data_IF_738791450411
#
_entry.id   IF_738791450411
#
_cell.length_a   1.000
_cell.length_b   1.000
_cell.length_c   1.000
_cell.angle_alpha   90.00
_cell.angle_beta   90.00
_cell.angle_gamma   90.00
#
_symmetry.space_group_name_H-M   'P 1'
#
loop_
_entity.id
_entity.type
_entity.pdbx_description
1 polymer ?
#
# COMPACT_ATOMS: atom_id res chain seq x y z
N UNK A 1 -27.88 -26.15 -44.63
CA UNK A 1 -26.69 -26.42 -44.45
C UNK A 1 -27.15 -27.06 -46.48
N UNK A 2 -26.03 -26.69 -47.21
CA UNK A 2 -26.38 -26.80 -48.42
C UNK A 2 -25.08 -27.74 -49.10
N UNK A 3 -25.38 -28.59 -50.30
CA UNK A 3 -24.38 -29.09 -50.61
C UNK A 3 -23.20 -28.65 -51.39
N UNK A 4 -21.83 -28.76 -52.32
CA UNK A 4 -20.77 -28.06 -53.14
C UNK A 4 -21.05 -27.93 -54.06
N UNK A 5 -22.80 -28.10 -54.72
CA UNK A 5 -23.18 -27.41 -55.47
C UNK A 5 -24.37 -25.96 -55.60
N UNK A 6 -24.37 -26.15 -53.99
CA UNK A 6 -25.06 -24.95 -53.76
C UNK A 6 -26.48 -25.55 -53.25
N UNK A 7 -27.32 -26.49 -53.39
CA UNK A 7 -28.24 -27.26 -53.57
C UNK A 7 -28.54 -27.07 -51.69
N UNK A 8 -29.74 -26.98 -50.88
CA UNK A 8 -30.51 -27.00 -49.55
C UNK A 8 -30.62 -28.61 -49.67
N UNK A 9 -29.39 -29.45 -48.69
CA UNK A 9 -29.48 -30.90 -48.42
C UNK A 9 -30.37 -30.81 -47.01
N UNK A 10 -30.53 -29.75 -46.04
CA UNK A 10 -30.55 -29.88 -44.66
C UNK A 10 -31.27 -28.32 -44.05
N UNK A 11 -32.13 -28.01 -43.35
CA UNK A 11 -32.80 -27.20 -42.71
C UNK A 11 -33.81 -27.30 -42.07
N UNK A 12 -33.62 -26.61 -40.53
CA UNK A 12 -33.90 -27.31 -39.47
C UNK A 12 -35.52 -26.30 -39.46
N UNK A 13 -36.31 -26.95 -38.69
CA UNK A 13 -37.49 -26.25 -38.38
C UNK A 13 -37.44 -25.04 -37.82
N UNK A 14 -36.53 -24.30 -37.04
CA UNK A 14 -36.32 -23.20 -36.23
C UNK A 14 -36.12 -22.34 -37.67
N UNK A 15 -35.29 -22.73 -38.38
CA UNK A 15 -34.92 -21.69 -39.26
C UNK A 15 -35.87 -21.65 -40.65
N UNK A 16 -36.73 -22.60 -40.72
CA UNK A 16 -37.42 -22.47 -42.07
C UNK A 16 -39.16 -21.51 -41.43
N UNK A 17 -39.01 -21.86 -40.15
CA UNK A 17 -40.23 -20.76 -39.54
C UNK A 17 -39.70 -19.47 -39.57
N UNK A 18 -38.73 -19.29 -39.43
CA UNK A 18 -37.72 -17.82 -39.45
C UNK A 18 -38.06 -16.99 -40.93
N UNK A 19 -37.91 -18.08 -41.82
CA UNK A 19 -38.04 -17.38 -43.27
C UNK A 19 -39.14 -17.63 -43.53
N UNK A 20 -40.53 -18.22 -42.88
CA UNK A 20 -41.67 -18.26 -43.42
C UNK A 20 -41.91 -19.30 -44.53
N UNK A 21 -40.93 -20.33 -44.46
CA UNK A 21 -41.20 -20.98 -45.79
C UNK A 21 -41.64 -22.75 -45.22
N UNK A 22 -42.15 -23.26 -45.55
CA UNK A 22 -42.08 -24.96 -45.48
C UNK A 22 -40.50 -25.41 -45.55
N UNK A 23 -40.25 -26.66 -45.18
CA UNK A 23 -38.69 -27.66 -44.81
C UNK A 23 -38.71 -28.26 -46.40
N UNK A 24 -40.12 -28.33 -46.52
CA UNK A 24 -40.16 -29.44 -48.34
C UNK A 24 -40.25 -28.77 -49.07
N UNK A 25 -40.46 -27.01 -48.86
CA UNK A 25 -40.11 -26.63 -50.36
C UNK A 25 -38.91 -26.17 -50.52
N UNK A 26 -38.03 -26.23 -49.38
CA UNK A 26 -36.39 -25.50 -49.67
C UNK A 26 -35.34 -26.83 -50.05
N UNK A 27 -35.71 -27.91 -49.37
CA UNK A 27 -34.89 -29.13 -49.75
C UNK A 27 -34.71 -29.30 -51.36
N UNK A 28 -33.50 -29.25 -51.83
CA UNK A 28 -33.34 -29.65 -53.25
C UNK A 28 -33.16 -28.48 -54.18
N UNK A 29 -33.71 -26.97 -53.66
CA UNK A 29 -33.76 -25.88 -54.18
C UNK A 29 -32.17 -25.01 -54.35
N UNK A 30 -31.80 -25.01 -54.80
CA UNK A 30 -30.42 -23.44 -55.17
C UNK A 30 -30.59 -22.89 -53.68
N UNK A 31 -29.47 -22.63 -52.90
CA UNK A 31 -29.76 -21.44 -52.01
C UNK A 31 -30.08 -20.20 -51.76
N UNK A 32 -29.81 -19.91 -53.45
CA UNK A 32 -30.07 -18.25 -53.37
C UNK A 32 -31.44 -17.75 -54.17
N UNK A 33 -32.08 -19.18 -54.18
CA UNK A 33 -33.39 -18.73 -54.69
C UNK A 33 -34.22 -18.97 -53.72
N UNK A 34 -34.08 -19.58 -52.32
CA UNK A 34 -34.60 -19.85 -51.05
C UNK A 34 -33.86 -18.39 -50.11
N UNK A 35 -32.66 -17.95 -49.94
CA UNK A 35 -32.49 -17.23 -48.97
C UNK A 35 -31.72 -16.13 -49.69
N UNK A 36 -32.59 -15.54 -49.32
CA UNK A 36 -32.00 -13.69 -50.05
C UNK A 36 -30.61 -13.45 -49.18
N UNK A 37 -29.88 -12.83 -50.09
CA UNK A 37 -28.34 -12.91 -49.85
C UNK A 37 -27.50 -14.01 -48.88
N UNK A 38 -27.78 -15.04 -48.78
CA UNK A 38 -27.35 -15.57 -48.24
C UNK A 38 -25.71 -16.32 -48.02
N UNK A 39 -25.29 -15.85 -49.53
CA UNK A 39 -23.90 -16.10 -49.69
C UNK A 39 -22.94 -17.23 -49.39
N UNK A 40 -24.00 -18.26 -49.55
CA UNK A 40 -23.34 -19.85 -49.04
C UNK A 40 -22.69 -20.44 -50.26
N UNK A 41 -23.77 -19.86 -51.23
CA UNK A 41 -22.77 -20.45 -53.00
C UNK A 41 -20.98 -19.81 -52.44
N UNK A 42 -21.01 -18.77 -51.93
CA UNK A 42 -19.88 -17.89 -51.87
C UNK A 42 -18.45 -18.43 -51.27
N UNK A 43 -18.88 -18.85 -49.84
CA UNK A 43 -18.16 -19.52 -48.94
C UNK A 43 -17.69 -21.00 -49.79
N UNK A 44 -18.49 -21.53 -50.03
CA UNK A 44 -17.84 -22.91 -51.28
C UNK A 44 -16.93 -22.73 -52.26
N UNK A 45 -17.09 -21.81 -53.04
CA UNK A 45 -16.11 -20.66 -53.80
C UNK A 45 -14.68 -20.83 -53.61
N UNK A 46 -14.99 -19.71 -52.33
CA UNK A 46 -13.86 -19.51 -51.39
C UNK A 46 -12.79 -20.15 -50.82
N UNK A 47 -13.83 -21.08 -50.08
CA UNK A 47 -13.32 -22.14 -48.89
C UNK A 47 -13.43 -20.97 -47.60
N UNK A 48 -13.32 -19.69 -47.83
CA UNK A 48 -13.30 -19.30 -46.80
C UNK A 48 -14.77 -18.91 -45.55
N UNK A 49 -14.91 -18.95 -44.10
CA UNK A 49 -15.48 -18.28 -43.01
C UNK A 49 -16.32 -17.49 -43.10
N UNK A 50 -17.29 -17.09 -42.91
CA UNK A 50 -17.82 -15.83 -43.18
C UNK A 50 -18.23 -16.13 -41.02
N UNK A 51 -18.11 -14.88 -40.20
CA UNK A 51 -18.53 -15.43 -38.80
C UNK A 51 -18.70 -14.18 -38.55
N UNK A 52 -20.33 -14.65 -37.66
CA UNK A 52 -20.96 -12.59 -37.67
C UNK A 52 -21.22 -11.77 -38.36
N UNK A 53 -21.59 -12.02 -39.47
CA UNK A 53 -22.17 -10.99 -40.61
C UNK A 53 -23.24 -10.35 -40.28
N UNK A 54 -23.71 -9.38 -41.03
CA UNK A 54 -24.71 -8.95 -40.84
C UNK A 54 -25.32 -8.82 -42.05
N UNK A 55 -26.75 -10.13 -42.09
CA UNK A 55 -27.38 -10.34 -43.35
C UNK A 55 -28.92 -9.70 -42.87
N UNK A 56 -29.32 -8.89 -44.13
CA UNK A 56 -30.53 -8.64 -44.35
C UNK A 56 -31.91 -10.56 -44.57
N UNK A 57 -32.83 -10.70 -43.39
CA UNK A 57 -33.26 -11.52 -44.27
C UNK A 57 -35.04 -11.25 -43.37
N UNK A 58 -35.91 -11.66 -44.60
CA UNK A 58 -37.08 -10.94 -44.09
C UNK A 58 -37.81 -9.69 -43.27
N UNK A 59 -36.95 -8.42 -44.12
CA UNK A 59 -36.93 -7.28 -43.29
C UNK A 59 -36.34 -7.12 -42.32
N UNK A 60 -35.60 -8.15 -41.79
CA UNK A 60 -34.82 -7.86 -40.16
C UNK A 60 -33.41 -7.91 -40.02
N UNK A 61 -32.42 -7.54 -39.79
CA UNK A 61 -30.74 -6.95 -39.97
C UNK A 61 -30.99 -8.36 -38.92
N UNK A 62 -29.94 -9.68 -39.15
CA UNK A 62 -29.91 -10.84 -38.27
C UNK A 62 -27.87 -10.84 -38.70
N UNK A 63 -27.60 -11.29 -37.26
CA UNK A 63 -26.28 -11.99 -37.22
C UNK A 63 -26.15 -13.22 -37.55
N UNK A 64 -25.01 -13.72 -38.96
CA UNK A 64 -25.38 -14.89 -39.60
C UNK A 64 -23.28 -14.84 -39.88
N UNK A 65 -23.37 -16.46 -39.56
CA UNK A 65 -22.23 -17.38 -39.85
C UNK A 65 -22.37 -18.33 -40.94
N UNK A 66 -21.49 -18.68 -41.67
CA UNK A 66 -21.47 -19.49 -42.97
C UNK A 66 -20.35 -19.62 -43.23
N UNK A 67 -20.18 -21.29 -42.88
CA UNK A 67 -18.87 -22.28 -42.64
C UNK A 67 -18.96 -23.15 -43.94
N UNK A 68 -17.78 -22.88 -44.45
CA UNK A 68 -17.37 -24.42 -45.50
C UNK A 68 -17.27 -25.01 -44.86
N UNK A 69 -17.73 -26.45 -45.67
CA UNK A 69 -17.37 -28.08 -45.01
C UNK A 69 -16.65 -28.88 -45.77
N UNK A 70 -15.73 -29.20 -45.46
CA UNK A 70 -14.72 -30.02 -45.50
C UNK A 70 -14.26 -31.59 -45.37
N UNK A 71 -14.09 -32.38 -46.37
CA UNK A 71 -13.90 -33.30 -46.72
C UNK A 71 -12.39 -33.92 -46.94
N UNK A 72 -11.49 -34.39 -46.87
CA UNK A 72 -10.13 -34.67 -47.40
C UNK A 72 -9.69 -33.88 -48.28
N UNK A 73 -9.87 -32.52 -47.49
CA UNK A 73 -9.09 -31.12 -48.03
C UNK A 73 -9.83 -30.92 -49.31
N UNK A 74 -10.85 -31.38 -49.89
CA UNK A 74 -12.27 -30.58 -50.80
C UNK A 74 -13.35 -30.78 -49.94
N UNK A 75 -13.78 -29.27 -50.47
CA UNK A 75 -15.02 -28.26 -49.63
C UNK A 75 -16.53 -29.93 -50.63
N UNK A 76 -16.94 -29.72 -49.19
CA UNK A 76 -17.89 -31.00 -49.73
C UNK A 76 -19.56 -30.06 -49.45
N UNK A 77 -19.79 -29.11 -48.85
CA UNK A 77 -20.42 -28.37 -48.75
C UNK A 77 -20.37 -27.07 -48.24
N UNK A 78 -21.73 -26.22 -47.34
CA UNK A 78 -21.96 -24.99 -46.11
C UNK A 78 -22.69 -25.59 -45.70
N UNK A 79 -22.36 -24.92 -44.43
CA UNK A 79 -23.37 -24.85 -43.19
C UNK A 79 -23.98 -23.19 -42.52
N UNK A 80 -24.98 -22.60 -42.58
CA UNK A 80 -25.05 -20.98 -42.62
C UNK A 80 -26.14 -21.94 -41.01
N UNK A 81 -26.06 -20.35 -40.44
CA UNK A 81 -26.58 -20.24 -39.33
C UNK A 81 -27.09 -18.66 -38.87
N UNK A 82 -28.34 -18.60 -37.93
CA UNK A 82 -28.10 -17.39 -37.65
C UNK A 82 -28.25 -17.18 -35.83
N UNK A 83 -26.99 -16.69 -35.65
CA UNK A 83 -26.85 -15.97 -33.89
C UNK A 83 -27.99 -15.03 -33.39
N UNK A 84 -28.11 -14.22 -33.94
CA UNK A 84 -29.00 -13.29 -33.56
C UNK A 84 -30.35 -12.61 -34.75
N UNK A 85 -31.19 -12.73 -34.01
CA UNK A 85 -32.80 -12.72 -35.29
C UNK A 85 -32.94 -11.29 -35.42
N UNK A 86 -32.71 -10.54 -34.38
CA UNK A 86 -32.47 -8.85 -34.69
C UNK A 86 -31.24 -7.95 -33.43
N UNK A 87 -31.46 -6.87 -34.01
CA UNK A 87 -30.68 -6.11 -33.15
C UNK A 87 -30.48 -5.73 -32.02
N UNK A 88 -32.44 -5.61 -31.19
CA UNK A 88 -32.45 -5.63 -29.90
C UNK A 88 -32.23 -7.01 -29.07
N UNK A 89 -32.20 -7.99 -29.10
CA UNK A 89 -31.96 -8.88 -28.43
C UNK A 89 -30.50 -9.09 -28.07
N UNK A 90 -29.58 -8.01 -28.89
CA UNK A 90 -28.12 -7.88 -28.24
C UNK A 90 -28.27 -6.92 -27.63
N UNK A 91 -29.35 -5.48 -27.91
CA UNK A 91 -29.25 -4.47 -27.10
C UNK A 91 -29.69 -4.47 -25.39
N UNK A 92 -30.33 -5.71 -25.35
CA UNK A 92 -31.30 -6.54 -24.42
C UNK A 92 -30.39 -7.19 -22.81
N UNK A 93 -29.52 -7.72 -24.14
CA UNK A 93 -28.09 -8.28 -23.46
C UNK A 93 -27.26 -7.24 -22.62
N UNK A 94 -26.61 -6.49 -23.53
CA UNK A 94 -26.34 -5.35 -22.86
C UNK A 94 -26.65 -4.27 -21.99
N UNK A 95 -27.69 -4.30 -22.14
CA UNK A 95 -28.88 -3.42 -20.76
C UNK A 95 -28.65 -4.55 -19.38
N UNK A 96 -28.83 -5.54 -19.59
CA UNK A 96 -28.45 -6.36 -18.20
C UNK A 96 -27.30 -6.52 -17.83
N UNK A 97 -26.47 -6.81 -18.41
CA UNK A 97 -24.94 -6.80 -18.18
C UNK A 97 -24.70 -5.27 -17.38
N UNK A 98 -25.14 -4.45 -18.03
CA UNK A 98 -24.71 -3.23 -17.58
C UNK A 98 -25.40 -2.91 -16.16
N UNK A 99 -27.18 -3.36 -16.32
CA UNK A 99 -27.54 -3.32 -14.76
C UNK A 99 -26.99 -4.19 -13.08
N UNK A 100 -25.82 -5.19 -14.44
CA UNK A 100 -25.35 -6.36 -13.03
C UNK A 100 -24.31 -5.88 -13.15
N UNK A 101 -23.39 -5.30 -13.51
CA UNK A 101 -22.25 -4.16 -13.62
C UNK A 101 -22.89 -3.35 -12.04
N UNK A 102 -23.63 -2.71 -12.34
CA UNK A 102 -24.02 -1.50 -11.36
C UNK A 102 -24.23 -2.04 -10.36
N UNK A 103 -24.62 -3.25 -10.25
CA UNK A 103 -25.28 -4.10 -8.72
C UNK A 103 -24.38 -4.32 -7.85
N UNK A 104 -23.20 -5.23 -9.02
CA UNK A 104 -21.92 -5.56 -8.82
C UNK A 104 -21.01 -4.54 -7.21
N UNK A 105 -20.96 -3.06 -8.50
CA UNK A 105 -20.37 -2.06 -7.92
C UNK A 105 -20.91 -1.88 -6.50
N UNK A 106 -22.31 -1.55 -6.57
CA UNK A 106 -22.57 -1.18 -5.31
C UNK A 106 -22.85 -2.19 -4.17
N UNK A 107 -22.84 -3.25 -4.13
CA UNK A 107 -22.50 -4.47 -3.29
C UNK A 107 -21.10 -4.42 -3.12
N UNK A 108 -19.99 -4.28 -3.78
CA UNK A 108 -18.71 -4.23 -3.51
C UNK A 108 -18.27 -2.83 -2.71
N UNK A 109 -18.93 -1.61 -2.80
CA UNK A 109 -19.01 -0.68 -2.07
C UNK A 109 -19.64 -0.56 -0.73
N UNK A 110 -20.75 -1.78 -0.15
CA UNK A 110 -21.69 -1.98 1.03
C UNK A 110 -20.35 -2.81 1.65
N UNK A 111 -20.06 -3.79 1.08
CA UNK A 111 -19.06 -4.94 1.96
C UNK A 111 -17.53 -3.54 2.47
N UNK A 112 -16.67 -2.84 1.71
CA UNK A 112 -16.03 -1.99 1.70
C UNK A 112 -16.76 -0.96 3.31
N UNK A 113 -17.59 -0.54 3.73
CA UNK A 113 -18.04 -0.01 4.05
C UNK A 113 -18.31 -0.66 6.15
N UNK A 114 -18.84 -2.04 5.58
CA UNK A 114 -18.40 -3.06 7.31
C UNK A 114 -17.34 -3.52 7.29
N UNK A 115 -16.38 -3.55 6.33
CA UNK A 115 -15.28 -4.15 6.59
C UNK A 115 -14.18 -3.29 7.11
N UNK A 116 -14.53 -1.98 7.26
CA UNK A 116 -13.55 -1.03 7.19
C UNK A 116 -13.02 -0.64 8.32
N UNK A 117 -13.52 -1.24 9.89
CA UNK A 117 -13.42 -1.19 10.88
C UNK A 117 -11.88 -2.25 11.35
N UNK A 118 -12.07 -3.25 10.70
CA UNK A 118 -11.01 -4.19 10.66
C UNK A 118 -9.78 -4.00 9.86
N UNK A 119 -10.28 -3.39 8.95
CA UNK A 119 -8.91 -3.27 7.43
C UNK A 119 -7.76 -2.16 8.29
N UNK A 120 -8.26 -1.05 8.71
CA UNK A 120 -7.39 0.06 9.22
C UNK A 120 -6.22 -0.39 10.32
N UNK A 121 -7.29 -1.21 11.20
CA UNK A 121 -5.83 -1.60 11.85
C UNK A 121 -4.90 -2.82 12.00
N UNK A 122 -5.59 -4.07 10.83
CA UNK A 122 -4.76 -4.81 10.13
C UNK A 122 -3.73 -3.77 8.92
N UNK A 123 -3.99 -2.82 8.96
CA UNK A 123 -2.79 -1.79 7.95
C UNK A 123 -1.53 -1.75 8.70
N UNK A 124 -1.78 -1.79 10.18
CA UNK A 124 -0.58 -1.70 10.87
C UNK A 124 0.08 -3.07 10.98
N UNK A 125 1.20 -3.38 10.06
CA UNK A 125 1.41 -5.02 9.96
C UNK A 125 2.70 -5.05 11.15
N UNK A 126 2.20 -6.23 11.66
CA UNK A 126 3.27 -6.46 12.44
C UNK A 126 2.54 -7.62 13.82
N UNK A 127 3.53 -8.66 13.85
CA UNK A 127 2.93 -9.70 15.17
C UNK A 127 3.48 -9.64 16.49
N UNK A 128 4.97 -8.95 16.10
CA UNK A 128 5.32 -8.59 17.83
C UNK A 128 4.86 -8.36 18.87
N UNK A 129 4.74 -8.52 20.24
CA UNK A 129 4.38 -8.41 20.98
C UNK A 129 4.02 -6.77 21.28
N UNK A 130 4.54 -6.27 21.49
CA UNK A 130 4.57 -4.91 21.49
C UNK A 130 3.77 -4.24 20.52
N UNK A 131 3.33 -4.39 18.83
CA UNK A 131 2.65 -4.23 18.24
C UNK A 131 1.41 -4.83 18.06
N UNK A 132 1.33 -5.64 18.66
CA UNK A 132 -0.13 -6.36 19.70
C UNK A 132 -0.49 -5.37 20.48
N UNK A 133 0.34 -5.05 21.75
CA UNK A 133 -0.11 -4.52 22.32
C UNK A 133 -0.55 -3.02 22.37
N UNK A 134 0.32 -2.89 21.52
CA UNK A 134 -0.29 -0.87 20.84
C UNK A 134 -1.60 -1.46 19.96
N UNK A 135 -2.13 -2.02 19.01
CA UNK A 135 -3.09 -2.39 18.22
C UNK A 135 -4.18 -2.63 19.33
N UNK A 136 -4.20 -3.23 20.48
CA UNK A 136 -5.14 -3.52 21.67
C UNK A 136 -5.36 -2.08 22.40
N UNK A 137 -4.49 -0.99 22.59
CA UNK A 137 -4.73 -0.01 23.37
C UNK A 137 -5.34 1.17 22.25
N UNK A 138 -5.11 0.62 21.14
CA UNK A 138 -5.72 1.66 19.74
C UNK A 138 -7.34 1.16 20.04
N UNK A 139 -7.56 0.26 19.67
CA UNK A 139 -9.14 -0.38 20.20
C UNK A 139 -9.81 0.29 21.13
N UNK A 140 -9.21 0.33 22.43
CA UNK A 140 -9.95 0.69 23.31
C UNK A 140 -9.66 2.32 23.54
N UNK A 141 -9.04 2.86 23.42
CA UNK A 141 -8.93 4.61 23.14
C UNK A 141 -9.41 5.51 21.95
N UNK A 142 -9.57 4.41 20.59
CA UNK A 142 -10.38 5.35 19.88
C UNK A 142 -11.43 5.26 19.74
N UNK A 143 -12.40 5.16 20.40
CA UNK A 143 -13.56 5.14 21.02
C UNK A 143 -13.64 6.77 21.63
N UNK A 144 -12.95 7.18 22.30
CA UNK A 144 -12.72 8.37 23.30
C UNK A 144 -12.08 9.39 22.38
N UNK A 145 -12.88 10.30 23.00
CA UNK A 145 -12.29 11.84 22.24
C UNK A 145 -11.21 13.11 22.92
N UNK A 146 -10.41 12.03 23.57
CA UNK A 146 -9.14 12.09 24.24
C UNK A 146 -8.18 12.68 23.25
N UNK A 147 -7.12 13.24 23.49
CA UNK A 147 -5.93 13.70 22.80
C UNK A 147 -5.15 12.87 23.02
N UNK A 148 -4.32 12.05 21.78
CA UNK A 148 -3.32 11.24 21.62
C UNK A 148 -2.47 11.58 21.13
N UNK A 149 -0.92 11.04 21.99
CA UNK A 149 0.55 11.48 21.51
C UNK A 149 1.15 10.76 21.19
N UNK A 150 1.32 10.08 19.66
CA UNK A 150 1.89 9.61 18.69
C UNK A 150 3.69 10.01 18.89
N UNK A 151 4.14 9.02 19.88
CA UNK A 151 5.98 9.24 19.99
C UNK A 151 6.12 8.09 18.72
N UNK A 152 7.45 8.10 18.53
CA UNK A 152 8.51 7.16 17.76
C UNK A 152 9.39 8.16 16.81
N UNK A 153 10.23 7.26 16.24
CA UNK A 153 11.01 7.53 15.20
C UNK A 153 10.48 7.98 14.06
N UNK A 154 11.26 8.58 13.25
CA UNK A 154 10.89 8.52 11.82
C UNK A 154 11.00 7.60 10.97
N UNK A 155 9.95 7.37 10.18
CA UNK A 155 9.82 6.29 9.49
C UNK A 155 9.09 4.84 9.93
N UNK A 156 8.43 5.20 10.85
CA UNK A 156 8.09 3.83 12.26
C UNK A 156 6.21 3.35 11.86
N UNK A 157 5.91 5.01 11.05
CA UNK A 157 4.53 4.46 10.49
C UNK A 157 3.28 5.17 11.53
N UNK A 158 3.94 6.26 11.74
CA UNK A 158 2.83 7.13 13.01
C UNK A 158 1.92 7.31 12.46
N UNK A 159 1.86 8.27 10.69
CA UNK A 159 0.18 7.98 10.10
C UNK A 159 -0.70 6.82 9.67
N UNK A 160 -0.01 5.59 9.75
CA UNK A 160 -0.91 4.52 9.91
C UNK A 160 -1.90 4.14 11.30
N UNK A 161 -0.80 4.24 12.45
CA UNK A 161 -1.31 4.43 13.69
C UNK A 161 -2.70 5.98 13.35
N UNK A 162 -2.11 6.86 13.25
CA UNK A 162 -3.09 7.81 13.31
C UNK A 162 -4.41 7.54 12.44
N UNK A 163 -4.66 6.89 11.56
CA UNK A 163 -5.59 6.48 10.40
C UNK A 163 -6.15 5.83 11.13
N UNK A 164 -5.49 4.47 11.60
CA UNK A 164 -6.36 3.47 12.43
C UNK A 164 -7.44 3.96 13.37
N UNK A 165 -6.63 5.11 14.04
CA UNK A 165 -7.41 5.69 15.50
C UNK A 165 -8.82 6.29 15.26
N UNK A 166 -8.23 6.99 13.82
CA UNK A 166 -9.51 8.00 13.29
C UNK A 166 -10.89 6.83 13.12
N UNK A 167 -10.36 6.23 12.02
CA UNK A 167 -11.11 4.86 11.45
C UNK A 167 -12.11 3.94 12.44
N UNK A 168 -11.16 3.86 13.54
CA UNK A 168 -12.18 3.08 14.89
C UNK A 168 -12.56 4.20 15.43
N UNK A 169 -12.27 5.12 15.64
CA UNK A 169 -13.55 6.02 16.23
C UNK A 169 -15.07 6.47 15.77
N UNK A 170 -15.41 7.04 17.05
CA UNK A 170 -17.10 7.94 16.87
C UNK A 170 -16.95 8.33 15.78
N UNK A 171 -16.07 9.14 15.38
CA UNK A 171 -16.11 10.29 14.66
C UNK A 171 -15.10 9.53 12.87
N UNK A 172 -14.87 8.03 12.76
CA UNK A 172 -14.58 7.87 11.36
C UNK A 172 -15.63 8.16 10.25
N UNK A 173 -16.80 8.35 10.39
CA UNK A 173 -17.79 9.40 9.15
C UNK A 173 -17.28 10.52 8.89
N UNK A 174 -16.29 11.03 9.55
CA UNK A 174 -16.16 12.36 9.41
C UNK A 174 -15.04 12.74 8.87
N UNK A 175 -14.19 14.19 8.51
CA UNK A 175 -12.99 14.64 7.85
C UNK A 175 -12.00 14.19 8.96
N UNK A 176 -11.06 13.52 8.19
CA UNK A 176 -9.70 13.11 8.77
C UNK A 176 -8.72 14.40 7.94
N UNK A 177 -8.41 15.36 8.62
CA UNK A 177 -7.24 16.34 8.12
C UNK A 177 -5.89 15.91 8.70
N UNK A 178 -5.22 15.98 7.86
CA UNK A 178 -3.43 15.69 8.07
C UNK A 178 -2.50 17.11 7.78
N UNK A 179 -1.82 17.13 8.56
CA UNK A 179 -1.11 18.84 8.53
C UNK A 179 0.35 18.14 9.17
N UNK A 180 1.48 18.48 8.24
CA UNK A 180 2.36 18.26 8.80
C UNK A 180 3.02 19.82 9.18
N UNK A 181 3.40 19.36 10.45
CA UNK A 181 4.23 21.07 11.16
C UNK A 181 5.28 21.15 10.36
N UNK A 182 6.15 20.79 10.26
CA UNK A 182 7.53 20.61 9.61
C UNK A 182 8.03 21.26 8.29
N UNK A 183 6.93 20.66 7.18
CA UNK A 183 7.12 20.77 5.79
C UNK A 183 6.34 22.15 5.55
N UNK A 184 6.26 22.69 6.40
CA UNK A 184 5.30 24.35 5.92
C UNK A 184 6.35 25.54 6.57
N UNK A 185 6.55 26.59 6.15
CA UNK A 185 6.82 27.83 6.37
C UNK A 185 6.34 28.55 7.96
N UNK A 186 6.57 28.91 8.88
CA UNK A 186 5.78 29.10 10.04
C UNK A 186 4.69 29.79 9.80
N UNK A 187 4.77 31.11 8.81
CA UNK A 187 3.86 31.75 8.63
C UNK A 187 2.82 31.37 7.44
N UNK A 188 3.06 30.61 6.74
CA UNK A 188 1.84 29.86 5.92
C UNK A 188 1.45 28.63 6.71
N UNK A 189 2.02 27.79 7.83
CA UNK A 189 0.62 27.17 8.43
C UNK A 189 0.44 27.80 9.46
N UNK A 190 0.31 29.22 9.99
CA UNK A 190 -0.60 29.42 10.40
C UNK A 190 -1.88 29.74 9.99
N UNK A 191 -1.86 30.34 8.51
CA UNK A 191 -2.92 30.69 7.63
C UNK A 191 -3.52 29.30 6.97
N UNK A 192 -2.42 27.82 7.17
CA UNK A 192 -3.94 26.78 6.87
C UNK A 192 -4.13 26.18 8.05
N UNK A 193 -3.75 26.64 9.35
CA UNK A 193 -4.22 25.47 10.62
C UNK A 193 -5.29 26.63 10.65
N UNK A 194 -5.43 27.93 10.69
CA UNK A 194 -6.28 28.90 11.51
C UNK A 194 -6.88 29.31 10.63
N UNK A 195 -6.98 29.59 9.01
CA UNK A 195 -7.02 30.43 8.44
C UNK A 195 -7.03 31.76 8.36
N UNK A 196 -7.74 32.82 7.64
CA UNK A 196 -7.65 34.44 7.50
C UNK A 196 -8.41 34.67 7.18
N UNK A 197 -8.90 36.33 7.51
CA UNK A 197 -9.99 37.26 7.15
C UNK A 197 -9.82 37.87 5.57
N UNK A 198 -10.50 38.45 4.85
CA UNK A 198 -10.46 39.46 3.94
C UNK A 198 -9.24 40.22 4.75
N UNK A 199 -8.48 40.63 4.00
CA UNK A 199 -7.59 41.96 4.32
C UNK A 199 -6.36 41.63 5.66
N UNK A 200 -6.68 40.58 6.08
CA UNK A 200 -5.47 40.10 6.95
C UNK A 200 -3.91 40.51 6.53
N UNK A 201 -3.58 40.58 5.35
CA UNK A 201 -2.16 40.62 4.81
C UNK A 201 -2.27 40.66 3.38
N UNK A 202 -1.09 41.10 2.87
CA UNK A 202 -1.32 41.85 1.72
C UNK A 202 -1.07 40.63 0.54
N UNK A 203 -2.03 40.44 -0.28
CA UNK A 203 -2.27 39.28 -1.01
C UNK A 203 -3.51 38.30 -0.59
N UNK A 204 -4.10 38.20 0.41
CA UNK A 204 -5.66 38.04 1.16
C UNK A 204 -6.48 37.89 0.02
N UNK A 205 -6.67 36.05 -0.44
CA UNK A 205 -8.30 36.48 -0.84
C UNK A 205 -8.92 37.14 -0.71
N UNK A 206 -9.95 37.62 -1.77
CA UNK A 206 -11.36 38.14 -1.62
C UNK A 206 -12.27 36.92 -0.73
N UNK A 207 -12.59 37.00 0.24
CA UNK A 207 -13.34 36.20 1.06
C UNK A 207 -13.09 34.93 1.96
N UNK A 208 -11.42 35.61 2.51
CA UNK A 208 -10.59 35.04 3.29
C UNK A 208 -10.15 33.25 2.81
N UNK A 209 -10.12 32.72 3.83
CA UNK A 209 -9.76 31.40 4.18
C UNK A 209 -10.01 30.65 5.03
N UNK A 210 -10.10 29.19 5.02
CA UNK A 210 -11.04 28.54 5.99
C UNK A 210 -9.74 27.66 6.41
N UNK A 211 -9.50 27.88 7.93
CA UNK A 211 -8.48 26.96 8.58
C UNK A 211 -8.70 25.37 8.32
N UNK A 212 -7.53 24.98 8.66
CA UNK A 212 -7.31 23.32 8.75
C UNK A 212 -8.57 22.41 10.03
N UNK A 213 -8.33 23.37 10.93
CA UNK A 213 -9.14 22.80 12.21
C UNK A 213 -10.19 23.39 12.28
N UNK A 214 -11.08 24.30 11.45
CA UNK A 214 -12.68 24.61 10.74
C UNK A 214 -12.77 23.34 10.12
N UNK A 215 -11.92 22.94 9.07
CA UNK A 215 -12.32 21.67 8.21
C UNK A 215 -12.32 20.79 9.13
N UNK A 216 -11.69 20.42 9.57
CA UNK A 216 -11.69 19.25 10.95
C UNK A 216 -12.98 19.46 11.52
N UNK A 217 -13.60 20.37 11.66
CA UNK A 217 -15.10 20.67 12.84
C UNK A 217 -15.48 19.18 12.61
N UNK A 218 -15.88 18.77 13.94
CA UNK A 218 -16.74 16.91 14.09
C UNK A 218 -15.86 15.96 13.48
N UNK A 219 -14.99 16.40 13.13
CA UNK A 219 -13.98 15.31 12.64
C UNK A 219 -12.22 14.78 13.47
N UNK A 220 -11.54 14.44 12.96
CA UNK A 220 -10.27 14.66 13.65
C UNK A 220 -9.36 15.37 12.71
N UNK A 221 -8.37 15.45 13.12
CA UNK A 221 -7.06 16.32 13.18
C UNK A 221 -5.78 15.95 13.91
N UNK A 222 -4.92 15.63 12.76
CA UNK A 222 -3.42 14.99 12.92
C UNK A 222 -2.63 16.05 12.30
N UNK A 223 -2.09 16.33 13.45
CA UNK A 223 -0.23 16.70 13.49
C UNK A 223 0.83 16.18 13.57
N UNK A 224 1.05 16.30 12.17
CA UNK A 224 2.20 15.67 12.14
C UNK A 224 4.05 16.53 12.44
N UNK A 225 4.40 15.38 13.01
CA UNK A 225 5.73 16.18 13.93
C UNK A 225 5.28 17.71 14.31
N UNK A 226 4.53 17.83 15.65
CA UNK A 226 4.38 18.61 16.09
C UNK A 226 5.33 19.28 16.98
N UNK A 227 6.26 18.53 17.16
CA UNK A 227 7.54 19.17 17.86
C UNK A 227 8.62 19.94 16.88
N UNK A 228 8.22 20.21 15.94
CA UNK A 228 8.71 21.17 14.90
C UNK A 228 8.17 22.34 15.32
N UNK A 229 7.04 22.78 15.74
CA UNK A 229 6.03 23.43 16.13
C UNK A 229 6.85 25.24 16.44
N UNK A 230 6.71 26.37 16.04
CA UNK A 230 7.29 27.61 16.95
C UNK A 230 6.48 27.84 17.96
N UNK A 231 7.14 28.94 18.99
CA UNK A 231 6.61 29.24 20.22
C UNK A 231 5.03 29.78 20.39
N UNK A 232 4.83 30.57 19.25
CA UNK A 232 3.32 31.81 18.54
C UNK A 232 2.33 30.57 18.58
N UNK A 233 2.81 29.30 17.43
CA UNK A 233 1.69 28.61 17.15
C UNK A 233 1.53 27.67 18.07
N UNK A 234 2.05 27.31 18.96
CA UNK A 234 1.79 26.38 20.38
C UNK A 234 1.22 27.12 21.13
N UNK A 235 0.94 28.37 21.71
CA UNK A 235 0.32 29.15 21.85
C UNK A 235 -0.80 28.85 21.43
N UNK A 236 -0.99 29.24 20.51
CA UNK A 236 -2.57 29.36 19.93
C UNK A 236 -3.28 27.93 19.64
N UNK A 237 -2.23 26.70 19.69
CA UNK A 237 -2.78 25.36 19.63
C UNK A 237 -3.36 25.18 20.99
N UNK A 238 -2.59 25.45 22.30
CA UNK A 238 -2.69 25.83 23.53
C UNK A 238 -4.43 25.64 23.30
N UNK A 239 -4.66 27.08 22.99
CA UNK A 239 -5.92 27.79 23.15
C UNK A 239 -7.69 26.45 22.28
N UNK A 240 -6.55 26.35 21.30
CA UNK A 240 -7.65 25.57 20.55
C UNK A 240 -7.94 24.01 21.37
N UNK A 241 -6.97 23.57 22.08
CA UNK A 241 -7.03 22.53 23.15
C UNK A 241 -8.08 22.79 24.32
N UNK A 242 -7.60 24.05 25.14
CA UNK A 242 -8.20 24.50 25.92
C UNK A 242 -9.97 25.14 26.08
N UNK A 243 -9.88 25.92 24.96
CA UNK A 243 -10.54 26.76 24.60
C UNK A 243 -11.92 26.10 23.85
N UNK A 244 -11.42 25.49 22.63
CA UNK A 244 -11.89 24.74 22.05
C UNK A 244 -12.50 25.64 20.62
N UNK A 245 -11.96 26.67 20.79
CA UNK A 245 -12.07 27.80 19.66
C UNK A 245 -10.87 28.17 19.03
N UNK A 246 -10.94 28.41 17.90
CA UNK A 246 -10.21 29.18 16.70
C UNK A 246 -10.36 30.53 16.37
N UNK A 247 -9.30 31.39 16.46
CA UNK A 247 -8.89 32.84 15.78
C UNK A 247 -8.51 32.52 14.51
N UNK A 248 -8.97 33.33 13.04
CA UNK A 248 -8.35 33.76 12.24
C UNK A 248 -7.57 34.43 12.13
N UNK A 249 -6.27 34.61 11.20
CA UNK A 249 -5.47 35.50 11.05
C UNK A 249 -5.75 37.03 10.70
N UNK A 250 -6.42 37.85 11.59
CA UNK A 250 -6.88 39.10 11.14
C UNK A 250 -8.07 39.11 11.66
N UNK A 251 -8.62 37.98 11.98
CA UNK A 251 -10.11 38.32 12.71
C UNK A 251 -10.40 38.83 14.26
N UNK A 252 -11.48 39.14 14.64
CA UNK A 252 -11.84 39.17 15.89
C UNK A 252 -12.48 38.18 16.61
N UNK A 253 -13.59 37.43 16.03
CA UNK A 253 -14.20 36.64 16.62
C UNK A 253 -13.79 35.05 16.68
N UNK A 254 -13.82 34.42 17.69
CA UNK A 254 -13.49 33.57 17.78
C UNK A 254 -14.29 32.12 17.21
N UNK A 255 -14.12 31.28 16.95
CA UNK A 255 -14.83 30.38 16.20
C UNK A 255 -14.84 29.07 16.91
N UNK A 256 -16.18 28.66 17.33
CA UNK A 256 -16.16 27.40 18.37
C UNK A 256 -15.87 25.78 17.43
N UNK A 257 -15.46 25.11 18.04
CA UNK A 257 -15.04 23.97 16.90
C UNK A 257 -14.88 22.71 17.70
N UNK A 258 -15.36 21.45 17.47
CA UNK A 258 -15.23 20.06 17.76
C UNK A 258 -14.47 19.57 17.14
N UNK A 259 -13.20 19.40 16.83
CA UNK A 259 -12.18 18.45 16.75
C UNK A 259 -11.15 17.62 17.45
N UNK A 260 -11.18 16.43 17.15
CA UNK A 260 -10.29 15.43 17.93
C UNK A 260 -9.64 15.62 17.50
N UNK A 261 -8.34 15.87 18.33
CA UNK A 261 -6.30 15.77 18.01
C UNK A 261 -5.74 14.22 18.11
N UNK A 262 -5.12 14.15 17.39
CA UNK A 262 -4.23 13.24 17.36
C UNK A 262 -2.69 14.19 16.58
N UNK A 263 -1.65 13.80 17.62
CA UNK A 263 -0.57 14.59 17.35
C UNK A 263 0.37 14.01 17.13
N UNK A 264 1.96 13.63 16.35
CA UNK A 264 2.88 12.87 16.40
C UNK A 264 4.54 13.96 16.34
N UNK A 265 4.81 13.20 16.71
CA UNK A 265 6.16 13.49 16.65
C UNK A 265 7.77 12.09 17.10
N UNK A 266 8.61 12.99 15.92
CA UNK A 266 10.26 11.95 16.57
C UNK A 266 10.95 12.52 17.43
N UNK A 267 10.55 13.79 18.04
CA UNK A 267 11.39 14.58 19.09
C UNK A 267 11.09 14.34 20.75
N UNK A 268 12.07 14.08 21.44
CA UNK A 268 11.83 14.28 23.12
C UNK A 268 11.27 15.57 23.02
N UNK A 269 9.91 15.63 23.39
CA UNK A 269 9.38 16.82 23.80
C UNK A 269 9.53 17.11 25.13
N UNK A 270 9.76 16.10 26.48
CA UNK A 270 10.35 16.85 27.51
C UNK A 270 12.01 17.60 27.07
N UNK A 271 12.59 17.06 26.76
CA UNK A 271 14.31 17.48 26.14
C UNK A 271 14.02 18.89 25.78
N UNK A 272 12.79 19.24 25.03
CA UNK A 272 12.42 20.93 24.21
C UNK A 272 12.10 21.15 25.26
N UNK A 273 11.46 21.06 26.11
CA UNK A 273 10.80 21.86 27.60
C UNK A 273 11.86 22.39 27.99
N UNK A 274 12.85 21.46 28.56
CA UNK A 274 14.15 22.26 29.48
C UNK A 274 14.96 22.85 28.38
N UNK A 275 14.83 22.60 27.75
CA UNK A 275 15.58 23.57 26.25
C UNK A 275 14.59 25.14 26.10
N UNK A 276 13.50 25.35 26.83
CA UNK A 276 12.46 26.86 26.16
C UNK A 276 12.07 26.43 24.62
N UNK A 277 12.15 25.77 24.03
CA UNK A 277 11.74 25.24 22.43
C UNK A 277 10.22 25.01 22.26
N UNK A 278 9.41 24.06 23.74
CA UNK A 278 8.41 23.66 23.88
C UNK A 278 7.71 24.01 25.08
N UNK A 279 6.75 23.93 25.11
CA UNK A 279 6.02 24.57 26.37
C UNK A 279 5.30 23.61 27.10
N UNK A 280 5.45 23.52 28.47
CA UNK A 280 5.02 22.58 29.20
C UNK A 280 3.90 22.44 29.73
N UNK A 281 2.75 23.25 29.44
CA UNK A 281 1.55 23.17 29.58
C UNK A 281 0.61 22.37 28.32
N UNK A 282 1.19 23.02 26.74
CA UNK A 282 0.82 22.38 25.53
C UNK A 282 1.16 21.19 25.90
N UNK A 283 2.25 20.35 26.50
CA UNK A 283 2.67 19.16 26.32
C UNK A 283 1.79 18.28 27.50
N UNK A 284 1.21 19.10 28.43
CA UNK A 284 0.48 18.30 29.30
C UNK A 284 -1.05 18.16 28.61
N UNK A 285 -1.12 18.90 27.84
CA UNK A 285 -2.75 18.99 26.89
C UNK A 285 -2.63 17.73 25.68
N UNK A 286 -1.38 17.93 24.98
CA UNK A 286 -1.31 17.09 24.11
C UNK A 286 -1.12 15.71 24.98
N UNK A 287 0.05 14.84 25.66
CA UNK A 287 0.44 14.17 26.64
C UNK A 287 -1.03 13.29 27.38
N UNK A 288 -2.33 13.38 26.43
CA UNK A 288 -3.24 12.59 27.87
C UNK A 288 -3.33 11.02 27.40
N UNK A 289 -3.22 10.73 26.36
CA UNK A 289 -2.83 9.43 25.62
C UNK A 289 -1.60 9.30 25.21
N UNK A 290 -0.63 8.91 25.86
CA UNK A 290 0.72 8.24 24.67
C UNK A 290 0.56 7.52 24.37
N UNK A 291 1.11 6.88 23.09
CA UNK A 291 1.37 5.92 22.40
C UNK A 291 2.47 5.86 21.55
N UNK A 292 3.54 4.77 22.19
CA UNK A 292 5.19 4.96 21.74
C UNK A 292 5.09 3.78 20.69
N UNK A 293 5.79 4.25 19.65
CA UNK A 293 5.74 2.99 18.50
C UNK A 293 7.31 2.41 18.57
N UNK A 294 7.92 1.49 18.97
CA UNK A 294 8.92 1.09 19.15
C UNK A 294 9.84 1.00 17.28
N UNK A 295 11.04 1.60 17.75
CA UNK A 295 11.98 1.24 16.43
C UNK A 295 11.39 -0.35 15.76
N UNK A 296 11.98 -0.38 14.55
CA UNK A 296 11.76 -1.70 14.13
C UNK A 296 13.01 -2.49 14.75
N UNK A 297 14.17 -2.25 14.79
CA UNK A 297 15.31 -3.09 15.64
C UNK A 297 14.85 -3.81 16.93
N UNK A 298 13.61 -3.17 17.52
CA UNK A 298 12.89 -3.69 18.27
C UNK A 298 11.76 -4.79 18.23
N UNK A 299 11.90 -4.68 16.89
CA UNK A 299 10.45 -5.69 16.79
C UNK A 299 11.00 -6.35 15.44
N UNK A 300 12.13 -7.29 15.26
CA UNK A 300 13.27 -7.40 14.61
C UNK A 300 11.70 -9.19 13.88
N UNK A 301 11.14 -9.66 14.38
CA UNK A 301 10.05 -10.53 14.35
C UNK A 301 9.15 -10.10 13.12
N UNK A 302 8.96 -8.71 12.63
CA UNK A 302 7.66 -7.86 12.02
C UNK A 302 8.27 -8.27 10.80
N UNK A 303 9.69 -8.08 10.30
CA UNK A 303 10.53 -7.89 9.52
C UNK A 303 9.89 -9.15 8.37
N UNK A 304 9.60 -10.02 8.13
CA UNK A 304 9.48 -10.97 7.38
C UNK A 304 8.12 -10.77 6.71
N UNK A 305 7.07 -10.64 7.82
CA UNK A 305 5.26 -10.23 7.55
C UNK A 305 5.41 -9.00 6.73
N UNK A 306 6.74 -7.84 7.44
CA UNK A 306 6.27 -6.85 6.54
C UNK A 306 7.05 -6.74 5.19
N UNK A 307 7.97 -7.71 4.73
CA UNK A 307 8.68 -7.80 3.66
C UNK A 307 7.90 -8.46 2.76
N UNK A 308 6.49 -9.63 2.98
CA UNK A 308 5.89 -10.33 2.69
C UNK A 308 4.79 -9.31 2.10
N UNK A 309 4.03 -8.45 2.99
CA UNK A 309 3.33 -7.22 2.60
C UNK A 309 4.05 -6.14 1.40
N UNK A 310 5.25 -6.09 1.51
CA UNK A 310 5.66 -4.58 0.38
C UNK A 310 5.68 -5.87 -0.56
N UNK A 311 6.13 -7.19 -0.60
CA UNK A 311 6.42 -8.07 -2.02
C UNK A 311 4.80 -7.85 -2.96
N UNK A 312 3.74 -8.21 -1.73
CA UNK A 312 2.58 -8.13 -2.43
C UNK A 312 1.63 -6.74 -3.02
N UNK A 313 2.03 -5.82 -2.45
CA UNK A 313 1.98 -4.67 -3.07
C UNK A 313 2.71 -4.23 -4.08
N UNK A 314 4.57 -4.42 -4.40
CA UNK A 314 5.03 -4.30 -5.25
C UNK A 314 4.73 -5.18 -6.77
N UNK A 315 4.53 -6.18 -6.37
CA UNK A 315 4.04 -7.15 -7.53
C UNK A 315 2.65 -6.80 -8.36
N UNK A 316 1.68 -6.32 -7.75
CA UNK A 316 0.79 -5.19 -7.90
C UNK A 316 1.25 -3.91 -8.72
N UNK A 317 2.05 -3.20 -8.22
CA UNK A 317 2.42 -1.96 -8.60
C UNK A 317 3.57 -2.55 -10.07
N UNK A 318 4.32 -2.87 -10.25
CA UNK A 318 5.32 -3.50 -11.07
C UNK A 318 5.01 -4.45 -12.34
N UNK A 319 3.74 -5.09 -11.91
CA UNK A 319 3.63 -6.24 -12.35
C UNK A 319 5.13 -7.59 -12.95
N UNK A 320 5.56 -7.47 -11.66
CA UNK A 320 6.75 -8.21 -11.72
C UNK A 320 6.62 -9.34 -10.63
N UNK A 321 6.49 -11.12 -10.93
CA UNK A 321 6.27 -11.52 -10.31
C UNK A 321 7.25 -12.10 -8.99
N UNK A 322 7.64 -11.36 -7.72
CA UNK A 322 8.56 -12.05 -6.68
C UNK A 322 7.77 -12.62 -5.96
N UNK A 323 8.26 -14.15 -5.91
CA UNK A 323 7.56 -15.18 -5.26
C UNK A 323 7.95 -14.91 -3.41
N UNK A 324 9.40 -14.58 -3.45
CA UNK A 324 10.00 -14.45 -1.96
C UNK A 324 11.11 -14.29 -1.87
N UNK A 325 11.78 -13.47 -0.60
CA UNK A 325 12.94 -13.30 -0.54
C UNK A 325 13.70 -14.80 -0.07
N UNK A 326 14.89 -15.04 -0.37
CA UNK A 326 15.87 -16.19 0.22
C UNK A 326 16.27 -15.70 1.61
N UNK A 327 16.12 -17.00 2.03
CA UNK A 327 16.49 -17.46 3.49
C UNK A 327 17.88 -16.52 4.13
N UNK A 328 18.95 -17.02 3.46
CA UNK A 328 20.12 -15.71 3.71
C UNK A 328 20.29 -14.49 3.48
N UNK A 329 19.28 -13.84 2.33
CA UNK A 329 18.88 -12.28 2.16
C UNK A 329 18.07 -12.11 3.68
N UNK A 330 16.91 -13.14 4.11
CA UNK A 330 16.20 -12.74 5.42
C UNK A 330 17.13 -12.31 6.41
N UNK A 331 17.83 -13.28 6.31
CA UNK A 331 18.85 -13.09 8.01
C UNK A 331 19.65 -11.63 7.53
N UNK A 332 20.49 -11.27 6.55
CA UNK A 332 20.75 -10.33 6.74
C UNK A 332 19.41 -8.75 7.02
N UNK A 333 18.30 -9.11 6.51
CA UNK A 333 17.36 -7.56 6.74
C UNK A 333 16.81 -8.15 8.50
N UNK A 334 16.98 -9.34 8.95
CA UNK A 334 17.20 -9.08 10.36
C UNK A 334 17.93 -8.62 11.54
N UNK A 335 19.21 -8.92 10.71
CA UNK A 335 20.46 -8.31 11.43
C UNK A 335 20.41 -6.96 11.73
N UNK A 336 19.93 -6.36 11.01
CA UNK A 336 20.21 -4.59 10.12
C UNK A 336 19.85 -3.96 11.20
N UNK A 337 20.26 -2.86 11.38
CA UNK A 337 20.05 -1.77 12.25
C UNK A 337 18.36 -1.00 12.46
N UNK A 338 18.33 -0.87 11.32
CA UNK A 338 16.85 0.08 10.51
C UNK A 338 17.18 1.36 11.13
N UNK A 339 17.86 2.30 10.66
CA UNK A 339 17.65 3.33 11.42
C UNK A 339 16.41 4.67 10.81
N UNK A 340 16.05 4.21 9.82
CA UNK A 340 14.80 4.65 8.80
C UNK A 340 13.67 3.67 9.05
N UNK A 341 13.69 2.59 10.00
CA UNK A 341 12.79 1.81 10.36
C UNK A 341 12.05 1.18 9.39
N UNK A 342 10.85 1.36 8.67
CA UNK A 342 9.64 0.68 7.70
C UNK A 342 9.87 1.19 6.77
N UNK A 343 10.38 2.99 6.70
CA UNK A 343 10.08 3.12 5.24
C UNK A 343 11.77 3.31 4.35
N UNK A 344 12.62 3.01 5.27
CA UNK A 344 13.87 2.47 4.77
C UNK A 344 13.67 0.78 4.45
N UNK A 345 13.19 0.09 4.55
CA UNK A 345 12.81 -1.56 4.52
C UNK A 345 12.19 -1.47 3.34
N UNK A 346 10.50 -0.89 3.09
CA UNK A 346 10.04 -0.36 2.11
C UNK A 346 10.67 0.31 0.86
N UNK A 347 12.10 0.93 0.91
CA UNK A 347 12.92 1.19 -0.11
C UNK A 347 13.73 0.35 -0.30
N UNK A 348 14.66 -0.64 0.69
CA UNK A 348 15.19 -1.69 0.65
C UNK A 348 14.14 -2.71 -0.60
N UNK A 349 12.94 -2.67 -0.85
CA UNK A 349 12.54 -3.94 -1.31
C UNK A 349 12.32 -3.32 -2.35
N UNK A 350 11.80 -1.91 -2.21
CA UNK A 350 11.61 -1.50 -3.73
C UNK A 350 12.88 -1.24 -4.88
N UNK A 351 13.89 -1.05 -3.89
CA UNK A 351 14.97 -1.22 -5.13
C UNK A 351 15.48 -2.48 -5.29
N UNK A 352 15.18 -3.42 -4.22
CA UNK A 352 15.71 -5.06 -5.10
C UNK A 352 14.66 -5.36 -6.52
N UNK A 353 13.62 -4.87 -6.77
CA UNK A 353 12.59 -4.80 -8.22
C UNK A 353 13.34 -4.24 -9.18
N UNK A 354 14.24 -3.10 -8.82
CA UNK A 354 14.85 -2.64 -9.91
C UNK A 354 16.53 -3.97 -10.60
N UNK A 355 16.55 -5.00 -9.52
CA UNK A 355 17.84 -5.72 -10.22
C UNK A 355 17.28 -6.59 -9.88
N UNK A 356 16.70 -7.70 -10.10
CA UNK A 356 15.91 -9.01 -9.58
C UNK A 356 15.84 -9.09 -11.54
N UNK A 357 16.41 -10.24 -11.51
CA UNK A 357 16.48 -11.03 -12.77
C UNK A 357 15.57 -12.20 -12.99
N UNK A 358 15.07 -12.83 -11.02
CA UNK A 358 14.46 -13.98 -11.58
C UNK A 358 13.07 -13.77 -9.98
N UNK A 359 12.44 -14.33 -9.66
CA UNK A 359 11.25 -14.49 -8.97
C UNK A 359 11.55 -14.89 -7.53
N UNK A 360 12.72 -14.61 -7.02
CA UNK A 360 13.55 -14.53 -5.84
C UNK A 360 14.64 -13.22 -5.69
N UNK A 361 14.52 -12.29 -3.82
CA UNK A 361 15.16 -11.69 -4.23
C UNK A 361 16.40 -12.37 -3.22
N UNK A 362 17.74 -12.33 -3.77
CA UNK A 362 18.68 -12.43 -3.06
C UNK A 362 19.43 -11.49 -2.40
N UNK A 363 20.59 -11.53 -1.93
CA UNK A 363 21.66 -10.75 -1.12
C UNK A 363 22.01 -10.11 -1.94
N UNK A 364 22.50 -10.50 -3.44
CA UNK A 364 23.09 -9.50 -4.20
C UNK A 364 21.59 -8.60 -4.77
N UNK A 365 21.03 -8.52 -4.06
CA UNK A 365 20.12 -7.25 -4.72
C UNK A 365 19.61 -6.42 -3.36
N UNK A 366 19.85 -6.64 -2.47
CA UNK A 366 20.38 -6.08 -0.89
C UNK A 366 21.35 -4.83 -1.27
N UNK A 367 21.05 -3.44 -0.83
CA UNK A 367 22.47 -2.74 -0.63
C UNK A 367 23.52 -3.07 -0.15
N UNK A 368 24.72 -2.84 -0.23
CA UNK A 368 25.82 -3.10 0.30
C UNK A 368 25.64 -2.82 1.82
N UNK A 369 25.17 -2.13 2.63
CA UNK A 369 25.40 -1.15 3.60
C UNK A 369 24.16 -3.03 4.21
N UNK A 370 23.64 -2.93 3.81
CA UNK A 370 22.77 -4.27 4.94
C UNK A 370 24.04 -5.53 4.48
N UNK A 371 24.32 -5.73 3.91
CA UNK A 371 25.57 -7.15 3.44
C UNK A 371 26.67 -7.18 3.98
N UNK A 372 27.12 -5.93 4.39
CA UNK A 372 28.49 -5.10 4.95
C UNK A 372 28.82 -5.23 6.38
N UNK A 373 27.69 -4.74 6.83
CA UNK A 373 27.65 -5.26 8.11
C UNK A 373 28.07 -6.18 8.92
N UNK A 374 29.46 -6.50 9.28
CA UNK A 374 30.38 -7.68 9.81
C UNK A 374 29.08 -9.24 10.53
N UNK A 375 29.39 -10.12 9.57
CA UNK A 375 29.24 -11.41 9.92
C UNK A 375 30.37 -12.03 10.35
N UNK A 376 30.62 -12.12 11.97
CA UNK A 376 31.52 -12.61 12.68
C UNK A 376 30.54 -13.96 12.61
N UNK A 377 30.01 -14.97 11.80
CA UNK A 377 29.81 -16.14 12.20
C UNK A 377 30.99 -17.18 12.84
N UNK A 378 31.37 -17.27 14.22
CA UNK A 378 32.14 -17.92 14.77
C UNK A 378 32.02 -18.97 15.10
N UNK A 379 32.88 -19.90 13.64
CA UNK A 379 32.43 -21.35 14.00
C UNK A 379 33.16 -21.40 14.65
N UNK A 380 33.66 -22.96 15.52
CA UNK A 380 34.55 -23.24 16.80
C UNK A 380 34.28 -23.24 17.79
N UNK A 381 35.24 -23.89 18.48
CA UNK A 381 34.97 -23.84 20.29
C UNK A 381 35.38 -22.24 20.21
N UNK A 382 34.09 -21.80 21.89
CA UNK A 382 34.58 -20.57 22.16
C UNK A 382 35.65 -20.50 23.08
N UNK A 383 35.89 -20.86 23.67
CA UNK A 383 37.05 -21.42 24.73
C UNK A 383 38.39 -21.17 23.76
N UNK A 384 38.61 -21.36 22.48
CA UNK A 384 40.21 -21.49 21.65
C UNK A 384 39.77 -19.85 21.13
N UNK A 385 38.53 -19.63 21.20
CA UNK A 385 38.60 -18.16 20.28
C UNK A 385 38.69 -16.99 21.68
N UNK A 386 37.96 -17.18 22.77
CA UNK A 386 38.67 -16.22 23.95
C UNK A 386 39.86 -16.00 24.09
N UNK A 387 40.25 -16.78 24.71
CA UNK A 387 42.01 -17.55 24.41
C UNK A 387 42.58 -16.56 23.68
N UNK A 388 42.16 -17.03 22.28
CA UNK A 388 43.01 -16.62 21.32
C UNK A 388 42.80 -14.66 21.24
N UNK A 389 41.51 -14.32 21.03
CA UNK A 389 41.13 -12.96 21.05
C UNK A 389 42.13 -12.19 22.56
N UNK A 390 41.75 -13.21 23.89
CA UNK A 390 42.54 -12.43 25.18
C UNK A 390 44.05 -12.10 24.41
N UNK A 391 44.97 -13.41 24.09
CA UNK A 391 46.68 -13.53 23.53
C UNK A 391 46.59 -12.43 22.85
N UNK A 392 46.00 -12.02 21.23
CA UNK A 392 46.24 -10.85 20.71
C UNK A 392 45.72 -9.48 21.13
N UNK A 393 45.03 -9.34 22.34
CA UNK A 393 45.07 -8.51 22.85
C UNK A 393 46.34 -7.90 23.65
N UNK A 394 46.67 -9.04 24.84
CA UNK A 394 47.61 -9.03 25.48
C UNK A 394 48.91 -8.90 24.76
N UNK A 395 49.00 -9.45 23.56
CA UNK A 395 50.61 -9.38 22.90
C UNK A 395 50.77 -7.77 21.95
N UNK A 396 49.24 -7.38 21.52
CA UNK A 396 49.49 -6.48 20.60
C UNK A 396 49.61 -5.11 21.91
N UNK A 397 49.26 -5.16 22.87
CA UNK A 397 49.20 -3.82 23.94
C UNK A 397 50.64 -3.75 24.74
N UNK A 398 51.13 -5.44 24.73
CA UNK A 398 52.67 -5.49 25.07
C UNK A 398 53.95 -5.05 24.15
N UNK A 399 53.52 -4.81 22.44
CA UNK A 399 54.29 -4.51 21.69
C UNK A 399 53.82 -3.13 21.60
N UNK A 400 53.05 -2.54 21.59
CA UNK A 400 52.43 -1.07 22.10
C UNK A 400 53.38 -0.61 23.05
N UNK A 401 53.75 -1.00 24.09
CA UNK A 401 54.53 -0.48 25.51
C UNK A 401 55.47 -0.96 25.13
N UNK A 402 56.32 -1.49 24.20
CA UNK A 402 57.56 -1.86 23.82
C UNK A 402 58.07 -2.71 25.00
N UNK A 403 57.42 -3.86 24.84
CA UNK A 403 57.67 -4.69 25.85
C UNK A 403 57.47 -4.57 27.71
N UNK A 404 56.88 -3.46 27.83
CA UNK A 404 56.68 -3.25 29.41
C UNK A 404 55.76 -3.47 29.63
N UNK A 405 55.82 -5.28 30.70
CA UNK A 405 54.99 -5.88 30.97
C UNK A 405 54.28 -5.07 32.21
N UNK A 406 54.49 -4.22 32.74
CA UNK A 406 54.12 -3.52 34.41
C UNK A 406 53.00 -2.04 33.51
N UNK A 407 53.39 -1.86 32.37
CA UNK A 407 52.65 -0.74 31.85
C UNK A 407 51.57 -1.11 30.75
N UNK A 408 51.75 -2.77 30.72
CA UNK A 408 50.46 -3.41 29.81
C UNK A 408 49.54 -3.82 31.10
N UNK A 409 49.59 -3.92 31.93
CA UNK A 409 48.90 -5.06 32.90
C UNK A 409 47.77 -3.92 33.45
N UNK A 410 48.65 -2.31 33.41
CA UNK A 410 47.95 -1.62 33.80
C UNK A 410 47.08 -1.12 32.63
N UNK A 411 47.15 -0.71 31.89
CA UNK A 411 46.42 -0.44 30.45
C UNK A 411 45.12 -1.53 30.59
N UNK A 412 45.96 -2.71 30.30
CA UNK A 412 44.60 -4.08 29.91
C UNK A 412 43.49 -3.91 31.60
N UNK A 413 44.63 -2.79 32.78
CA UNK A 413 42.88 -3.02 33.68
C UNK A 413 43.54 -4.55 34.23
N UNK A 414 44.62 -5.39 34.15
CA UNK A 414 44.46 -6.32 34.97
C UNK A 414 46.11 -6.68 35.79
N UNK A 415 46.04 -7.32 37.40
CA UNK A 415 47.42 -7.44 37.89
C UNK A 415 48.44 -7.73 37.38
N UNK A 416 49.88 -7.59 37.58
CA UNK A 416 50.48 -8.16 36.99
C UNK A 416 51.08 -9.55 36.95
N UNK A 417 51.04 -9.99 38.25
CA UNK A 417 50.71 -11.74 38.17
C UNK A 417 49.45 -12.11 37.43
N UNK A 418 48.59 -12.01 37.50
CA UNK A 418 47.88 -11.78 36.13
C UNK A 418 48.16 -12.19 35.01
N UNK A 419 48.89 -10.69 34.13
CA UNK A 419 49.17 -10.86 33.13
C UNK A 419 50.82 -11.96 32.65
N UNK A 420 51.05 -12.05 33.88
CA UNK A 420 52.39 -13.19 33.73
C UNK A 420 51.92 -14.53 33.78
N UNK A 421 50.93 -14.93 34.05
CA UNK A 421 50.19 -16.39 34.57
C UNK A 421 49.70 -16.83 32.96
N UNK A 422 48.96 -15.09 32.49
CA UNK A 422 48.33 -15.42 30.72
C UNK A 422 49.20 -15.21 29.78
N UNK A 423 50.50 -14.71 30.17
CA UNK A 423 51.73 -15.10 28.70
C UNK A 423 52.30 -16.07 29.00
N UNK A 424 52.61 -17.00 29.93
CA UNK A 424 52.89 -17.93 30.50
C UNK A 424 52.11 -19.12 29.60
N UNK A 425 50.79 -19.05 29.87
CA UNK A 425 49.95 -19.67 29.30
C UNK A 425 49.60 -19.67 27.31
N UNK A 426 50.03 -18.57 27.21
CA UNK A 426 49.86 -18.78 26.02
C UNK A 426 51.54 -18.45 24.99
N UNK A 427 52.53 -18.63 25.69
CA UNK A 427 53.64 -19.58 25.03
C UNK A 427 53.49 -20.67 24.88
#
# INVERSE_FOLDING_TARGET
>A
MIDQNGFIVKMNKAYANFLGIEIVDAIGEHVTEIIENTRLHIVIETGISEIGQIQWINGHESITSRIPLFNNGKIIGAVGMVIFRNSMEVNMLYKKIKEANIELDNYKERLRRVQKNYLAIDDIIGNNSKIIKLKNTIKRVATSDSTILITGESGTGKEVFANAIHEMSNRRDNKFVKVNCAAIPETILESELFGYEEGAFTGAKKGGKIGKFELANQGTIFLDEIGDMGMNMQSKLLRVLQEKVVDKVGGSKPINIDVRIIAATNQNLIEKINKGSFREDLYFRLNVIPIEIPPLRERLDDIPVLCEYFIKQFNYKFGIYIEKIEDEAMEYLKNYSWPGNIRELENVIERAYNFVDSNIITKEQLPEKITKEKRYFYEGDLNNKLNNYEKNIIFETLEMCGGNKSKTARILGISRANLYQKLKKYE
#
